data_IF_037274516726
#
_entry.id   IF_037274516726
#
_cell.length_a   1.000
_cell.length_b   1.000
_cell.length_c   1.000
_cell.angle_alpha   90.00
_cell.angle_beta   90.00
_cell.angle_gamma   90.00
#
_symmetry.space_group_name_H-M   'P 1'
#
loop_
_entity.id
_entity.type
_entity.pdbx_description
1 polymer ?
#
# COMPACT_ATOMS: atom_id res chain seq x y z
N UNK A 1 -24.17 32.11 -3.49
CA UNK A 1 -23.47 30.74 -3.38
C UNK A 1 -24.15 29.66 -3.85
N UNK A 2 -23.94 28.53 -4.37
CA UNK A 2 -25.00 27.43 -4.90
C UNK A 2 -25.22 26.50 -3.76
N UNK A 3 -26.46 25.74 -3.83
CA UNK A 3 -27.02 25.22 -2.59
C UNK A 3 -25.87 23.93 -2.50
N UNK A 4 -25.30 23.22 -3.46
CA UNK A 4 -24.52 22.52 -3.67
C UNK A 4 -23.01 22.26 -3.45
N UNK A 5 -22.52 23.86 -3.38
CA UNK A 5 -21.33 24.13 -2.50
C UNK A 5 -21.67 23.95 -1.19
N UNK A 6 -22.37 24.63 -0.52
CA UNK A 6 -22.67 25.06 0.90
C UNK A 6 -23.41 23.30 1.50
N UNK A 7 -23.55 22.28 0.66
CA UNK A 7 -23.77 20.89 1.32
C UNK A 7 -21.93 20.09 0.90
N UNK A 8 -21.55 20.37 0.08
CA UNK A 8 -20.23 19.77 -0.05
C UNK A 8 -19.01 20.57 1.35
N UNK A 9 -18.74 21.70 1.74
CA UNK A 9 -18.89 22.54 2.96
C UNK A 9 -19.30 21.87 3.58
N UNK A 10 -20.33 21.57 4.08
CA UNK A 10 -21.21 20.69 5.07
C UNK A 10 -20.68 19.18 5.66
N UNK A 11 -20.47 18.72 4.48
CA UNK A 11 -20.18 17.12 4.42
C UNK A 11 -19.14 16.87 3.82
N UNK A 12 -17.87 17.94 3.79
CA UNK A 12 -16.27 17.87 3.45
C UNK A 12 -15.90 16.66 3.64
N UNK A 13 -16.04 16.37 4.97
CA UNK A 13 -15.28 14.57 5.26
C UNK A 13 -15.77 13.86 4.73
N UNK A 14 -17.10 13.77 4.67
CA UNK A 14 -17.80 12.44 4.11
C UNK A 14 -17.33 12.57 2.67
N UNK A 15 -17.55 13.21 1.89
CA UNK A 15 -16.96 13.71 0.11
C UNK A 15 -15.97 13.39 0.30
N UNK A 16 -14.84 13.53 1.10
CA UNK A 16 -13.08 13.29 1.34
C UNK A 16 -13.22 12.04 1.26
N UNK A 17 -13.53 11.64 2.17
CA UNK A 17 -13.30 9.96 2.50
C UNK A 17 -14.29 8.99 1.36
N UNK A 18 -15.49 9.41 0.62
CA UNK A 18 -15.64 8.52 -0.13
C UNK A 18 -14.92 8.79 -1.42
N UNK A 19 -13.97 9.77 -1.71
CA UNK A 19 -13.52 10.10 -2.64
C UNK A 19 -12.91 9.62 -2.37
N UNK A 20 -11.34 9.25 -1.43
CA UNK A 20 -10.41 8.35 -0.89
C UNK A 20 -10.63 6.85 -0.80
N UNK A 21 -12.43 6.65 -0.39
CA UNK A 21 -12.43 4.75 -1.02
C UNK A 21 -12.89 4.29 -2.35
N UNK A 22 -13.24 5.33 -3.21
CA UNK A 22 -13.00 5.20 -4.74
C UNK A 22 -11.80 4.89 -5.25
N UNK A 23 -10.72 6.01 -4.79
CA UNK A 23 -9.24 5.98 -5.58
C UNK A 23 -9.07 4.84 -5.00
N UNK A 24 -9.06 4.32 -3.29
CA UNK A 24 -8.17 3.24 -3.31
C UNK A 24 -8.65 2.10 -3.28
N UNK A 25 -9.98 1.83 -3.79
CA UNK A 25 -9.92 0.44 -4.14
C UNK A 25 -10.82 -0.02 -5.14
N UNK A 26 -10.61 1.03 -5.92
CA UNK A 26 -9.97 0.96 -7.46
C UNK A 26 -8.97 -0.41 -7.87
N UNK A 27 -7.89 -0.12 -7.35
CA UNK A 27 -6.94 -1.67 -7.60
C UNK A 27 -7.43 -2.75 -7.36
N UNK A 28 -8.27 -3.28 -6.11
CA UNK A 28 -8.95 -4.42 -6.25
C UNK A 28 -9.74 -4.96 -7.14
N UNK A 29 -10.50 -3.78 -8.36
CA UNK A 29 -11.64 -3.90 -9.22
C UNK A 29 -10.85 -5.01 -9.97
N UNK A 30 -9.20 -4.41 -10.48
CA UNK A 30 -8.45 -5.18 -11.53
C UNK A 30 -8.38 -6.42 -11.49
N UNK A 31 -7.92 -7.38 -10.65
CA UNK A 31 -8.20 -8.82 -10.62
C UNK A 31 -9.30 -9.12 -10.43
N UNK A 32 -10.73 -8.55 -10.21
CA UNK A 32 -11.86 -9.07 -10.40
C UNK A 32 -12.38 -8.60 -11.51
N UNK A 33 -11.77 -7.45 -12.77
CA UNK A 33 -12.33 -7.74 -14.11
C UNK A 33 -11.22 -8.98 -14.73
N UNK A 34 -10.13 -9.03 -14.43
CA UNK A 34 -8.99 -9.93 -15.31
C UNK A 34 -9.82 -11.60 -15.33
N UNK A 35 -10.19 -11.54 -13.57
CA UNK A 35 -10.85 -13.06 -13.48
C UNK A 35 -12.44 -13.60 -14.48
N UNK A 36 -13.19 -12.22 -14.74
CA UNK A 36 -14.23 -12.48 -15.31
C UNK A 36 -13.65 -11.87 -16.93
N UNK A 37 -12.07 -12.12 -17.41
CA UNK A 37 -11.93 -12.01 -18.39
C UNK A 37 -12.21 -10.42 -19.00
N UNK A 38 -12.45 -10.04 -18.17
CA UNK A 38 -12.45 -8.33 -19.05
C UNK A 38 -11.36 -7.58 -18.84
N UNK A 39 -10.31 -8.29 -19.82
CA UNK A 39 -8.62 -7.70 -19.72
C UNK A 39 -8.47 -6.27 -19.99
N UNK A 40 -8.96 -5.61 -20.88
CA UNK A 40 -8.59 -4.68 -21.52
C UNK A 40 -9.29 -3.70 -20.44
N UNK A 41 -10.29 -3.90 -19.42
CA UNK A 41 -10.89 -3.00 -18.35
C UNK A 41 -9.82 -3.11 -16.97
N UNK A 42 -9.32 -4.45 -17.19
CA UNK A 42 -8.20 -4.75 -15.57
C UNK A 42 -7.09 -4.24 -16.08
N UNK A 43 -6.28 -4.09 -17.19
CA UNK A 43 -5.26 -3.58 -17.54
C UNK A 43 -5.18 -2.26 -17.50
N UNK A 44 -6.39 -1.60 -18.05
CA UNK A 44 -6.74 -0.22 -18.10
C UNK A 44 -6.35 0.52 -16.40
N UNK A 45 -6.94 -0.29 -15.41
CA UNK A 45 -6.83 0.15 -13.88
C UNK A 45 -5.18 -0.24 -13.88
N UNK A 46 -4.66 -0.93 -14.26
CA UNK A 46 -3.24 -1.44 -13.81
C UNK A 46 -2.31 -0.24 -14.26
N UNK A 47 -2.26 -0.37 -15.82
CA UNK A 47 -1.81 1.30 -16.20
C UNK A 47 -2.38 2.65 -15.01
N UNK A 48 -3.56 2.66 -15.05
CA UNK A 48 -3.87 4.29 -14.34
C UNK A 48 -3.00 4.54 -12.89
N UNK A 49 -3.02 3.07 -12.66
CA UNK A 49 -2.08 3.26 -11.21
C UNK A 49 -0.57 2.87 -11.19
N UNK A 50 0.08 3.22 -12.39
CA UNK A 50 1.36 2.89 -12.95
C UNK A 50 2.41 3.96 -11.80
N UNK A 51 1.59 5.16 -12.35
CA UNK A 51 2.46 6.19 -11.74
C UNK A 51 2.73 6.58 -10.07
N UNK A 52 1.78 5.38 -9.29
CA UNK A 52 1.43 5.68 -7.86
C UNK A 52 2.28 4.49 -7.20
N UNK A 53 2.31 3.51 -8.01
CA UNK A 53 2.58 2.50 -7.87
C UNK A 53 3.80 0.93 -8.80
N UNK A 54 5.14 0.77 -7.70
CA UNK A 54 5.57 0.05 -9.06
C UNK A 54 5.19 -1.26 -9.74
N UNK A 55 4.19 -2.03 -8.85
CA UNK A 55 3.35 -3.26 -9.17
C UNK A 55 4.03 -4.08 -9.73
N UNK A 56 5.08 -4.31 -8.37
CA UNK A 56 6.24 -5.56 -8.60
C UNK A 56 5.06 -6.78 -8.56
N UNK A 57 5.52 -7.81 -9.02
CA UNK A 57 4.46 -8.80 -8.39
C UNK A 57 4.61 -9.94 -7.31
N UNK A 58 6.52 -9.96 -7.02
CA UNK A 58 6.17 -10.53 -5.88
C UNK A 58 6.05 -10.02 -4.71
N UNK A 59 5.73 -8.36 -4.75
CA UNK A 59 5.24 -7.36 -3.31
C UNK A 59 3.83 -7.43 -3.92
N UNK A 60 3.24 -7.85 -4.55
CA UNK A 60 1.55 -7.56 -4.76
C UNK A 60 0.94 -9.11 -4.12
N UNK A 61 -0.46 -8.56 -3.71
CA UNK A 61 -1.44 -9.88 -3.76
C UNK A 61 -2.23 -10.17 -5.13
N UNK A 62 -2.46 -11.49 -4.71
CA UNK A 62 -3.28 -11.75 -5.80
C UNK A 62 -4.74 -12.66 -5.30
N UNK A 63 -5.32 -12.46 -6.19
CA UNK A 63 -6.59 -12.82 -6.07
C UNK A 63 -7.13 -13.87 -6.53
N UNK A 64 -7.93 -14.79 -6.43
CA UNK A 64 -8.86 -15.38 -7.48
C UNK A 64 -7.74 -16.85 -7.56
N UNK A 65 -6.78 -17.15 -7.07
CA UNK A 65 -5.98 -17.79 -7.19
C UNK A 65 -5.23 -18.43 -6.09
N UNK A 66 -4.14 -19.56 -5.84
CA UNK A 66 -3.99 -20.75 -4.94
C UNK A 66 -3.17 -20.26 -3.80
N UNK A 67 -2.70 -18.73 -4.35
CA UNK A 67 -1.75 -18.34 -3.23
C UNK A 67 -2.40 -16.56 -2.93
N UNK A 68 -2.16 -16.41 -1.92
CA UNK A 68 -2.13 -14.89 -1.93
C UNK A 68 -0.75 -14.05 -2.24
N UNK A 69 0.85 -13.89 -2.30
CA UNK A 69 1.63 -13.88 -2.51
C UNK A 69 2.45 -14.94 -3.25
N UNK A 70 3.12 -14.86 -4.09
CA UNK A 70 4.25 -15.67 -4.46
C UNK A 70 5.50 -15.19 -4.60
N UNK A 71 6.56 -15.80 -4.51
CA UNK A 71 8.18 -15.68 -5.15
C UNK A 71 8.49 -15.11 -5.92
N UNK A 72 10.06 -14.50 -6.23
CA UNK A 72 10.03 -14.06 -7.56
C UNK A 72 10.38 -14.97 -8.23
N UNK A 73 10.65 -16.46 -7.61
CA UNK A 73 11.38 -17.87 -8.43
C UNK A 73 10.11 -18.14 -9.19
N UNK A 74 8.67 -18.40 -8.05
CA UNK A 74 7.53 -18.95 -8.78
C UNK A 74 6.95 -18.23 -9.86
N UNK A 75 7.27 -16.69 -9.68
CA UNK A 75 6.93 -15.66 -10.77
C UNK A 75 7.97 -15.85 -11.61
N UNK A 76 9.11 -16.15 -11.94
CA UNK A 76 9.61 -16.28 -13.07
C UNK A 76 9.90 -17.70 -14.24
N UNK A 77 9.33 -18.77 -13.08
CA UNK A 77 8.94 -20.18 -13.68
C UNK A 77 7.71 -19.93 -14.63
N UNK A 78 6.63 -18.88 -14.73
CA UNK A 78 6.09 -18.22 -15.48
C UNK A 78 6.22 -17.00 -16.25
N UNK A 79 6.84 -16.50 -16.14
CA UNK A 79 7.30 -14.94 -16.57
C UNK A 79 8.60 -14.70 -16.39
N UNK A 80 10.07 -14.94 -16.81
CA UNK A 80 10.83 -14.89 -17.17
C UNK A 80 11.66 -13.64 -16.91
N UNK A 81 11.86 -12.80 -15.71
CA UNK A 81 12.75 -11.53 -16.05
C UNK A 81 13.31 -11.22 -14.85
N UNK A 82 14.08 -10.66 -14.70
CA UNK A 82 14.86 -9.69 -13.79
C UNK A 82 15.02 -8.15 -14.19
N UNK A 83 14.03 -7.80 -14.91
CA UNK A 83 13.63 -6.55 -15.29
C UNK A 83 12.34 -6.13 -14.17
N UNK A 84 12.53 -5.16 -13.37
CA UNK A 84 11.36 -4.55 -12.74
C UNK A 84 10.50 -3.79 -13.54
N UNK A 85 10.69 -2.88 -14.90
CA UNK A 85 10.02 -2.47 -16.40
C UNK A 85 9.03 -3.72 -16.61
N UNK A 86 9.57 -4.68 -17.03
CA UNK A 86 8.86 -6.08 -17.31
C UNK A 86 8.46 -6.36 -16.37
N UNK A 87 8.41 -6.83 -15.14
CA UNK A 87 8.05 -7.85 -14.36
C UNK A 87 7.13 -6.92 -13.58
N UNK A 88 6.51 -5.85 -13.87
CA UNK A 88 5.45 -4.63 -13.02
C UNK A 88 4.03 -5.28 -14.38
N UNK A 89 4.53 -5.29 -15.63
CA UNK A 89 3.74 -5.94 -16.87
C UNK A 89 2.52 -7.45 -16.21
N UNK A 90 3.46 -8.20 -15.52
CA UNK A 90 3.04 -9.53 -15.22
C UNK A 90 1.96 -9.44 -14.19
N UNK A 91 0.71 -9.30 -14.62
CA UNK A 91 -0.54 -9.35 -13.58
C UNK A 91 -1.11 -10.27 -13.09
N UNK A 92 -0.26 -11.96 -13.70
CA UNK A 92 -0.80 -12.95 -13.10
C UNK A 92 -1.37 -14.12 -14.47
N UNK A 93 -1.64 -15.15 -13.49
CA UNK A 93 -2.26 -16.22 -14.53
C UNK A 93 -3.21 -17.18 -13.99
N UNK A 94 -4.30 -17.55 -14.85
CA UNK A 94 -5.61 -18.64 -14.21
C UNK A 94 -5.46 -19.26 -12.77
N UNK A 95 -4.08 -20.09 -12.57
CA UNK A 95 -3.48 -20.27 -11.63
C UNK A 95 -3.46 -19.39 -10.74
N UNK A 96 -2.40 -18.92 -10.84
CA UNK A 96 -1.65 -18.45 -9.96
C UNK A 96 -2.64 -16.77 -9.23
N UNK A 97 -3.85 -16.63 -9.84
CA UNK A 97 -4.83 -15.41 -10.06
C UNK A 97 -4.38 -14.44 -10.65
N UNK A 98 -4.75 -12.76 -10.27
CA UNK A 98 -4.39 -11.98 -10.71
C UNK A 98 -4.55 -11.15 -9.35
N UNK A 99 -2.96 -10.24 -9.49
CA UNK A 99 -2.33 -9.01 -8.71
C UNK A 99 -3.39 -7.98 -8.64
N UNK A 100 -3.59 -7.71 -6.98
CA UNK A 100 -4.03 -6.27 -6.80
C UNK A 100 -2.90 -5.23 -7.55
N UNK A 101 -3.86 -3.96 -8.02
CA UNK A 101 -3.04 -2.83 -8.88
C UNK A 101 -2.10 -1.96 -7.76
N UNK A 102 -2.15 -2.38 -6.41
CA UNK A 102 -1.60 -2.22 -4.99
C UNK A 102 -0.17 -3.08 -4.97
N UNK A 103 0.79 -2.59 -4.68
CA UNK A 103 1.63 -3.45 -3.57
C UNK A 103 1.59 -3.77 -2.14
N UNK A 104 1.75 -4.11 -1.29
CA UNK A 104 1.28 -4.71 0.06
C UNK A 104 1.48 -3.62 0.56
N UNK A 105 2.72 -2.56 0.75
CA UNK A 105 3.16 -1.16 1.02
C UNK A 105 1.83 -0.37 1.39
N UNK A 106 1.64 -0.09 -0.21
CA UNK A 106 0.78 0.91 -0.49
C UNK A 106 -0.73 0.45 -0.48
N UNK A 107 -1.03 -1.29 -0.46
CA UNK A 107 -2.34 -1.36 0.22
C UNK A 107 -2.41 -1.02 1.62
N UNK A 108 -1.44 -1.46 2.53
CA UNK A 108 -1.40 -1.12 3.41
C UNK A 108 -1.74 0.83 4.15
N UNK A 109 -0.91 1.33 3.39
CA UNK A 109 -1.08 2.90 3.55
C UNK A 109 -2.26 3.53 2.72
N UNK A 110 -2.54 3.13 1.66
CA UNK A 110 -3.03 3.87 1.12
C UNK A 110 -4.73 3.22 1.23
N UNK A 111 -5.28 2.09 1.56
CA UNK A 111 -6.10 1.73 2.51
C UNK A 111 -6.91 1.91 3.35
N UNK A 112 -6.02 1.67 4.58
CA UNK A 112 -5.61 2.24 5.86
C UNK A 112 -6.33 3.75 6.00
N UNK A 113 -5.64 4.41 5.52
CA UNK A 113 -5.93 5.89 5.46
C UNK A 113 -7.17 6.63 5.64
N UNK A 114 -8.25 6.25 4.70
CA UNK A 114 -9.31 6.19 4.69
C UNK A 114 -10.69 5.40 5.74
N UNK A 115 -9.72 4.23 5.88
CA UNK A 115 -10.88 3.45 6.92
C UNK A 115 -10.52 4.29 8.57
N UNK A 116 -9.11 4.46 8.78
CA UNK A 116 -8.82 5.37 10.15
C UNK A 116 -9.44 6.59 10.02
N UNK A 117 -9.81 7.33 8.93
CA UNK A 117 -10.68 8.47 8.58
C UNK A 117 -12.04 8.21 8.30
N UNK A 118 -12.38 6.81 8.50
CA UNK A 118 -13.96 6.55 9.01
C UNK A 118 -14.22 6.58 10.67
N UNK A 119 -12.80 5.66 10.85
CA UNK A 119 -12.85 5.85 12.09
C UNK A 119 -12.40 7.25 13.14
N UNK A 120 -12.08 8.08 12.73
CA UNK A 120 -11.99 9.34 13.60
C UNK A 120 -13.54 10.08 12.86
N UNK A 121 -14.04 10.19 12.01
CA UNK A 121 -15.34 10.23 11.60
C UNK A 121 -16.61 9.88 12.73
N UNK A 122 -16.50 8.59 12.94
CA UNK A 122 -17.60 8.02 14.24
C UNK A 122 -16.99 8.34 15.33
N UNK A 123 -15.71 8.65 15.80
CA UNK A 123 -15.36 8.45 17.59
C UNK A 123 -14.96 9.68 17.68
N UNK A 124 -14.00 10.43 16.45
CA UNK A 124 -13.12 11.74 17.37
C UNK A 124 -13.41 13.25 16.40
N UNK A 125 -14.33 13.43 15.78
CA UNK A 125 -14.61 14.88 15.15
C UNK A 125 -15.39 15.40 15.79
N UNK A 126 -14.31 16.42 15.81
CA UNK A 126 -14.84 17.82 16.84
C UNK A 126 -13.97 17.63 18.02
N UNK A 127 -13.81 16.18 18.50
CA UNK A 127 -13.55 15.94 20.03
C UNK A 127 -12.08 15.62 20.01
N UNK A 128 -11.08 15.34 18.90
CA UNK A 128 -9.87 15.08 19.00
C UNK A 128 -9.28 15.93 18.15
N UNK A 129 -8.08 16.45 18.64
CA UNK A 129 -6.61 17.17 18.60
C UNK A 129 -5.93 16.94 16.99
N UNK A 130 -5.27 17.14 16.40
CA UNK A 130 -4.27 16.94 15.48
C UNK A 130 -2.97 16.74 16.00
N UNK A 131 -3.02 15.18 15.63
CA UNK A 131 -1.20 14.65 16.28
C UNK A 131 -0.65 15.52 16.11
N UNK A 132 0.19 15.62 17.31
CA UNK A 132 1.32 16.69 17.18
C UNK A 132 2.57 15.98 16.35
N UNK A 133 2.82 17.70 15.44
CA UNK A 133 3.51 16.94 14.20
C UNK A 133 5.07 15.91 14.45
N UNK A 134 5.19 16.25 15.58
CA UNK A 134 6.59 15.67 15.68
C UNK A 134 6.49 13.57 15.61
N UNK A 135 5.28 13.59 16.64
CA UNK A 135 4.47 12.47 16.35
C UNK A 135 4.02 11.98 14.86
N UNK A 136 3.16 12.97 13.92
CA UNK A 136 2.92 12.33 12.68
C UNK A 136 4.85 11.82 12.09
N UNK A 137 5.54 12.79 12.18
CA UNK A 137 7.01 12.43 11.46
C UNK A 137 7.36 10.89 12.13
N UNK A 138 7.37 10.90 13.62
CA UNK A 138 7.64 9.47 13.81
C UNK A 138 6.95 8.25 13.54
N UNK A 139 5.91 8.88 13.14
CA UNK A 139 4.91 7.51 12.34
C UNK A 139 5.19 7.29 11.00
N UNK A 140 5.86 8.69 10.06
CA UNK A 140 6.05 8.39 8.98
C UNK A 140 7.56 7.37 8.56
N UNK A 141 8.21 7.77 9.78
CA UNK A 141 9.54 7.41 9.72
C UNK A 141 9.80 5.83 9.48
N UNK A 142 9.14 4.90 9.90
CA UNK A 142 9.25 3.46 9.69
C UNK A 142 9.10 3.43 7.99
N UNK A 143 8.12 3.84 7.85
CA UNK A 143 7.71 3.71 6.22
C UNK A 143 8.62 4.41 5.05
N UNK A 144 9.33 5.51 5.52
CA UNK A 144 10.02 6.04 4.91
C UNK A 144 11.76 5.38 4.87
N UNK A 145 11.99 4.61 5.67
CA UNK A 145 13.20 3.93 6.26
C UNK A 145 13.37 2.51 5.44
N UNK A 146 12.12 2.01 5.81
CA UNK A 146 11.68 0.95 4.83
C UNK A 146 11.23 0.87 3.42
N UNK A 147 10.97 1.99 3.04
CA UNK A 147 11.27 2.37 1.44
C UNK A 147 12.33 2.61 1.03
N UNK A 148 13.50 3.63 1.44
CA UNK A 148 14.28 4.24 1.28
C UNK A 148 15.56 3.02 0.99
N UNK A 149 15.45 2.31 2.13
CA UNK A 149 16.57 0.61 2.27
C UNK A 149 15.38 -0.37 1.25
N UNK A 150 14.67 -0.32 0.62
CA UNK A 150 14.41 -1.41 -0.53
C UNK A 150 14.76 -0.89 -1.36
N UNK A 151 14.82 0.58 -1.57
CA UNK A 151 14.94 1.33 -2.95
C UNK A 151 16.22 1.17 -3.28
N UNK A 152 17.06 1.79 -1.91
CA UNK A 152 18.62 1.87 -2.38
C UNK A 152 19.04 -0.16 -2.71
N UNK A 153 18.33 -1.32 -1.84
CA UNK A 153 18.82 -2.79 -2.45
C UNK A 153 18.20 -3.09 -4.05
N UNK A 154 17.50 -2.58 -4.72
CA UNK A 154 16.95 -2.59 -5.83
C UNK A 154 18.31 -2.20 -6.41
N UNK A 155 18.30 -0.85 -6.20
CA UNK A 155 19.05 0.05 -7.08
C UNK A 155 20.63 -0.69 -6.79
N UNK A 156 21.40 -0.90 -6.01
CA UNK A 156 22.73 -1.52 -5.90
C UNK A 156 22.63 -3.29 -6.96
N UNK A 157 21.76 -3.70 -6.52
CA UNK A 157 21.68 -5.50 -6.21
C UNK A 157 20.64 -5.82 -7.59
N UNK A 158 19.86 -4.98 -8.40
CA UNK A 158 18.41 -5.61 -8.99
C UNK A 158 17.81 -5.71 -7.99
N UNK A 159 16.56 -6.40 -8.88
CA UNK A 159 14.91 -7.03 -8.07
C UNK A 159 15.37 -8.56 -8.57
N UNK A 160 16.49 -9.04 -7.48
CA UNK A 160 16.96 -10.61 -7.94
C UNK A 160 17.16 -11.58 -6.54
N UNK A 161 16.72 -11.04 -5.48
CA UNK A 161 16.82 -12.39 -4.43
C UNK A 161 17.76 -11.73 -3.80
N UNK A 162 18.94 -11.17 -4.15
CA UNK A 162 20.19 -10.98 -3.76
C UNK A 162 20.47 -9.66 -3.00
N UNK A 163 19.72 -8.95 -2.61
CA UNK A 163 19.95 -7.40 -1.97
C UNK A 163 19.73 -7.62 -0.74
N UNK A 164 20.73 -6.44 -0.12
CA UNK A 164 20.28 -7.02 1.47
C UNK A 164 19.13 -6.71 1.77
N UNK A 165 18.33 -6.31 1.20
CA UNK A 165 16.67 -6.31 1.92
C UNK A 165 15.73 -7.33 1.39
N UNK A 166 16.62 -8.14 0.38
CA UNK A 166 15.61 -9.48 -0.16
C UNK A 166 16.30 -10.66 1.17
N UNK A 167 17.72 -10.49 1.47
CA UNK A 167 17.99 -11.52 2.19
C UNK A 167 18.04 -11.25 3.78
N UNK A 168 17.96 -10.27 3.97
CA UNK A 168 18.19 -9.64 5.45
C UNK A 168 18.86 -10.47 6.49
N UNK A 169 20.12 -10.46 5.70
CA UNK A 169 21.33 -11.26 6.62
C UNK A 169 21.55 -10.29 7.85
N UNK A 170 21.43 -9.24 8.10
CA UNK A 170 21.47 -8.72 9.11
C UNK A 170 20.36 -9.07 10.44
N UNK A 171 19.06 -9.25 10.18
CA UNK A 171 18.17 -10.06 11.14
C UNK A 171 18.56 -11.50 11.08
N UNK A 172 19.33 -12.40 10.29
CA UNK A 172 19.30 -13.49 10.57
C UNK A 172 20.59 -13.66 11.49
N UNK A 173 21.68 -12.80 11.51
CA UNK A 173 23.09 -12.58 12.27
C UNK A 173 22.86 -12.38 13.68
N UNK A 174 21.65 -10.94 13.69
CA UNK A 174 21.17 -10.73 15.47
C UNK A 174 20.16 -11.49 15.50
N UNK A 175 19.54 -12.71 15.52
CA UNK A 175 18.54 -13.70 15.88
C UNK A 175 19.57 -14.97 15.77
N UNK A 176 20.35 -15.23 15.60
CA UNK A 176 21.45 -16.73 15.41
C UNK A 176 20.85 -17.32 14.45
N UNK A 177 20.44 -16.63 12.92
CA UNK A 177 19.13 -17.46 12.24
C UNK A 177 18.01 -18.47 12.98
N UNK A 178 17.51 -18.16 14.04
CA UNK A 178 16.39 -18.58 14.65
C UNK A 178 15.27 -18.99 13.46
N UNK A 179 15.01 -18.01 12.79
CA UNK A 179 13.60 -18.43 11.96
C UNK A 179 14.53 -18.05 10.41
N UNK A 180 15.11 -19.09 9.64
CA UNK A 180 15.40 -19.24 8.13
C UNK A 180 14.37 -18.46 7.66
N UNK A 181 12.89 -19.20 7.11
CA UNK A 181 12.29 -18.93 6.15
C UNK A 181 11.32 -17.66 6.33
N UNK A 182 11.86 -16.57 7.52
CA UNK A 182 11.20 -15.27 8.06
C UNK A 182 12.33 -14.33 7.41
N UNK A 183 13.11 -14.59 7.25
CA UNK A 183 14.58 -13.55 6.75
C UNK A 183 14.73 -13.21 5.35
N UNK A 184 14.39 -13.97 4.59
CA UNK A 184 14.91 -14.10 2.82
C UNK A 184 13.37 -13.62 2.18
N UNK A 185 12.61 -12.64 1.07
CA UNK A 185 11.95 -12.92 0.09
C UNK A 185 11.27 -11.68 0.99
N UNK A 186 10.14 -11.50 -0.19
CA UNK A 186 9.19 -10.55 -0.09
C UNK A 186 7.93 -11.29 0.16
N UNK A 187 7.42 -12.03 -0.01
CA UNK A 187 6.05 -13.09 0.14
C UNK A 187 5.09 -12.68 1.78
N UNK A 188 4.43 -13.21 1.50
CA UNK A 188 3.82 -13.68 2.96
C UNK A 188 4.52 -14.23 3.90
N UNK A 189 4.62 -13.99 5.28
CA UNK A 189 5.34 -14.85 6.04
C UNK A 189 6.34 -14.06 6.24
N UNK A 190 7.34 -13.56 5.42
CA UNK A 190 8.61 -12.95 6.01
C UNK A 190 8.81 -11.48 6.46
N UNK A 191 10.14 -10.99 6.99
CA UNK A 191 10.52 -9.83 7.42
C UNK A 191 9.55 -9.10 6.59
N UNK A 192 10.23 -8.80 5.64
CA UNK A 192 9.90 -7.48 4.65
C UNK A 192 8.17 -7.83 4.13
N UNK A 193 7.45 -8.40 3.95
CA UNK A 193 5.96 -8.04 4.12
C UNK A 193 6.00 -7.80 5.26
N UNK A 194 5.97 -8.50 6.62
CA UNK A 194 4.99 -7.51 7.43
C UNK A 194 5.73 -5.98 7.91
N UNK A 195 7.08 -6.00 7.60
CA UNK A 195 7.53 -4.45 7.74
C UNK A 195 6.65 -3.79 6.89
N UNK A 196 6.25 -3.86 5.64
CA UNK A 196 5.67 -3.12 4.38
C UNK A 196 4.27 -2.83 5.04
N UNK A 197 3.64 -4.28 5.74
CA UNK A 197 2.28 -4.23 6.32
C UNK A 197 2.16 -2.93 7.65
N UNK A 198 3.10 -3.43 8.64
CA UNK A 198 3.22 -2.55 9.49
C UNK A 198 3.36 -1.16 9.42
N UNK A 199 4.68 -1.15 8.80
CA UNK A 199 5.30 0.49 8.75
C UNK A 199 3.57 1.44 7.76
N UNK A 200 3.24 1.08 6.96
CA UNK A 200 1.89 1.46 5.41
C UNK A 200 1.17 1.33 7.10
N UNK A 201 0.54 0.94 7.75
CA UNK A 201 -0.26 0.70 8.53
C UNK A 201 -0.18 2.05 9.83
N UNK A 202 1.10 2.30 10.15
CA UNK A 202 1.41 3.23 11.05
C UNK A 202 1.43 4.67 10.66
N UNK A 203 2.09 4.93 9.59
CA UNK A 203 1.88 6.11 8.23
C UNK A 203 0.32 6.42 8.01
N UNK A 204 -0.57 5.05 7.80
CA UNK A 204 -1.69 5.36 7.66
C UNK A 204 -2.13 6.21 8.54
N UNK A 205 -2.25 5.66 9.73
CA UNK A 205 -3.18 6.44 11.31
C UNK A 205 -2.15 7.50 11.35
N UNK A 206 -0.69 7.64 11.15
CA UNK A 206 -0.56 9.00 11.29
C UNK A 206 -0.72 10.36 10.89
N UNK A 207 -0.96 9.74 9.28
CA UNK A 207 -1.79 10.64 8.24
C UNK A 207 -3.35 10.98 8.58
N UNK A 208 -4.20 9.75 9.12
CA UNK A 208 -5.58 9.94 9.21
C UNK A 208 -5.57 10.99 10.41
N UNK A 209 -4.95 10.55 11.00
CA UNK A 209 -5.23 11.48 13.22
C UNK A 209 -4.21 13.01 12.78
N UNK A 210 -3.63 12.78 12.14
CA UNK A 210 -2.70 14.52 11.83
C UNK A 210 -4.14 15.06 10.92
N UNK A 211 -4.06 14.83 9.79
CA UNK A 211 -4.51 15.26 8.98
C UNK A 211 -6.02 15.78 8.96
N UNK A 212 -7.00 14.90 9.40
CA UNK A 212 -8.07 15.06 9.48
C UNK A 212 -8.73 15.61 10.31
N UNK A 213 -8.34 15.68 11.88
CA UNK A 213 -8.53 16.31 13.35
C UNK A 213 -8.04 17.75 12.30
N UNK A 214 -6.99 17.95 11.62
CA UNK A 214 -6.51 19.41 11.23
C UNK A 214 -7.44 20.20 10.30
N UNK A 215 -7.53 19.55 9.75
CA UNK A 215 -8.64 20.12 8.62
C UNK A 215 -9.97 20.35 9.13
N UNK A 216 -10.93 19.60 10.00
CA UNK A 216 -11.85 20.26 10.89
C UNK A 216 -11.78 21.45 11.45
N UNK A 217 -10.69 21.40 12.59
CA UNK A 217 -10.05 22.53 13.36
C UNK A 217 -10.27 23.94 12.30
N UNK A 218 -9.34 23.66 10.69
CA UNK A 218 -9.68 24.69 9.74
C UNK A 218 -11.06 25.35 9.30
N UNK A 219 -11.93 24.19 9.01
CA UNK A 219 -13.49 24.38 8.33
C UNK A 219 -14.13 25.25 9.94
N UNK A 220 -13.95 25.02 10.74
CA UNK A 220 -14.59 25.35 12.10
C UNK A 220 -14.11 27.08 12.31
N UNK A 221 -12.87 27.20 12.05
CA UNK A 221 -12.43 28.57 12.30
C UNK A 221 -12.86 29.29 11.18
N UNK A 222 -13.55 29.07 9.88
CA UNK A 222 -14.43 29.73 8.90
C UNK A 222 -15.29 29.97 8.91
N UNK A 223 -16.23 28.76 9.54
CA UNK A 223 -17.98 29.26 10.05
C UNK A 223 -17.90 30.15 11.56
N UNK A 224 -16.64 30.55 12.24
CA UNK A 224 -16.79 30.99 13.70
C UNK A 224 -16.17 32.76 12.76
#
# INVERSE_FOLDING_TARGET
>A
MDRFAATVERHWLAWLLAMMLIVTGLPFLSPVLMALGWTNAGTFIYTLYTPFCHQLPQRSWFLFGEKLTYTLDEINRVYPSSDPWQLRFFYGTQAMGWKVAWSDRMLSFYTMTPVFGLLYAALGRGRLRPLPWRLFLLALLPMALDGATHILSDLIFGVSNGGFRDTNVWLALLTGNAFPAFYAGDHFGTFNWYARLFTGLLAAWGVAFFAFPWLDQLQRRRDA
#
